data_IF_525805334033
#
_entry.id   IF_525805334033
#
_cell.length_a   1.000
_cell.length_b   1.000
_cell.length_c   1.000
_cell.angle_alpha   90.00
_cell.angle_beta   90.00
_cell.angle_gamma   90.00
#
_symmetry.space_group_name_H-M   'P 1'
#
loop_
_entity.id
_entity.type
_entity.pdbx_description
1 polymer ?
#
# COMPACT_ATOMS: atom_id res chain seq x y z
N UNK A 1 32.80 -11.68 -19.99
CA UNK A 1 31.80 -11.27 -18.77
C UNK A 1 30.32 -11.63 -19.57
N UNK A 2 29.68 -12.79 -18.77
CA UNK A 2 28.69 -13.14 -19.31
C UNK A 2 27.85 -11.69 -18.75
N UNK A 3 26.68 -11.23 -19.50
CA UNK A 3 25.89 -10.24 -18.77
C UNK A 3 25.08 -11.71 -18.37
N UNK A 4 24.57 -11.14 -17.03
CA UNK A 4 23.36 -12.04 -16.11
C UNK A 4 22.15 -11.43 -17.13
N UNK A 5 21.91 -11.86 -17.85
CA UNK A 5 20.49 -11.82 -18.79
C UNK A 5 19.60 -11.14 -17.78
N UNK A 6 18.83 -9.80 -17.24
CA UNK A 6 17.82 -9.38 -16.84
C UNK A 6 16.66 -10.22 -16.64
N UNK A 7 16.46 -11.09 -15.47
CA UNK A 7 14.79 -12.05 -15.92
C UNK A 7 14.11 -10.83 -15.92
N UNK A 8 12.88 -10.94 -16.78
CA UNK A 8 11.75 -10.15 -16.70
C UNK A 8 11.13 -10.22 -15.61
N UNK A 9 10.65 -8.89 -14.73
CA UNK A 9 9.77 -9.03 -13.56
C UNK A 9 8.83 -9.14 -13.83
N UNK A 10 7.99 -10.32 -13.30
CA UNK A 10 6.38 -10.57 -13.28
C UNK A 10 5.36 -9.38 -13.45
N UNK A 11 4.78 -9.95 -14.09
CA UNK A 11 3.28 -9.12 -14.12
C UNK A 11 2.96 -8.85 -13.17
N UNK A 12 2.48 -7.41 -12.46
CA UNK A 12 2.05 -6.86 -11.44
C UNK A 12 0.38 -7.30 -10.80
N UNK A 13 -0.46 -8.62 -11.05
CA UNK A 13 -1.23 -9.04 -11.10
C UNK A 13 -2.16 -8.31 -10.16
N UNK A 14 -1.98 -7.89 -8.99
CA UNK A 14 -2.95 -7.56 -7.47
C UNK A 14 -3.04 -6.26 -8.43
N UNK A 15 -1.87 -5.37 -8.42
CA UNK A 15 -1.96 -3.77 -9.16
C UNK A 15 -2.77 -3.41 -10.18
N UNK A 16 -2.94 -4.45 -10.96
CA UNK A 16 -3.60 -4.41 -12.31
C UNK A 16 -5.45 -4.38 -11.90
N UNK A 17 -5.47 -5.77 -11.05
CA UNK A 17 -6.61 -5.64 -10.66
C UNK A 17 -7.71 -4.76 -9.61
N UNK A 18 -6.52 -3.96 -8.75
CA UNK A 18 -6.80 -3.33 -7.80
C UNK A 18 -7.53 -1.80 -8.81
N UNK A 19 -6.36 -1.39 -9.39
CA UNK A 19 -6.61 -0.72 -10.16
C UNK A 19 -8.14 -0.55 -11.11
N UNK A 20 -8.12 -1.88 -12.23
CA UNK A 20 -9.19 -2.37 -12.52
C UNK A 20 -10.01 -1.90 -11.99
N UNK A 21 -10.63 -2.33 -11.06
CA UNK A 21 -11.43 -2.38 -9.92
C UNK A 21 -12.30 -0.74 -9.56
N UNK A 22 -11.13 0.05 -9.50
CA UNK A 22 -11.17 1.09 -8.85
C UNK A 22 -11.60 1.92 -10.64
N UNK A 23 -11.22 1.43 -11.68
CA UNK A 23 -11.67 2.41 -12.71
C UNK A 23 -13.15 2.13 -13.33
N UNK A 24 -13.46 0.99 -12.90
CA UNK A 24 -14.38 0.28 -12.67
C UNK A 24 -16.25 0.75 -12.02
N UNK A 25 -15.19 1.03 -11.08
CA UNK A 25 -16.24 1.52 -10.11
C UNK A 25 -16.19 3.16 -10.27
N UNK A 26 -15.52 3.89 -10.53
CA UNK A 26 -15.45 5.17 -10.99
C UNK A 26 -15.65 5.36 -12.17
N UNK A 27 -15.94 4.65 -13.22
CA UNK A 27 -16.90 4.48 -14.44
C UNK A 27 -18.28 4.52 -14.29
N UNK A 28 -18.71 4.11 -12.60
CA UNK A 28 -20.27 4.23 -12.75
C UNK A 28 -20.83 5.52 -12.07
N UNK A 29 -20.09 6.65 -12.22
CA UNK A 29 -20.10 7.85 -12.14
C UNK A 29 -21.08 9.07 -12.97
N UNK A 30 -21.46 8.67 -14.02
CA UNK A 30 -21.88 9.24 -15.22
C UNK A 30 -23.26 8.39 -15.36
N UNK A 31 -23.49 7.43 -14.44
CA UNK A 31 -24.53 6.50 -14.43
C UNK A 31 -26.07 6.74 -13.29
N UNK A 32 -25.62 8.09 -12.82
CA UNK A 32 -26.39 8.38 -11.33
C UNK A 32 -25.49 7.70 -10.30
N UNK A 33 -26.18 8.62 -9.12
CA UNK A 33 -25.81 8.47 -8.10
C UNK A 33 -25.73 7.09 -7.15
N UNK A 34 -26.61 6.13 -7.92
CA UNK A 34 -26.67 5.07 -7.23
C UNK A 34 -25.34 4.02 -6.51
N UNK A 35 -24.70 3.65 -7.42
CA UNK A 35 -23.81 2.45 -6.88
C UNK A 35 -22.40 3.45 -6.86
N UNK A 36 -21.82 4.18 -7.36
CA UNK A 36 -20.87 5.38 -6.94
C UNK A 36 -21.00 6.21 -5.35
N UNK A 37 -22.35 6.16 -5.22
CA UNK A 37 -22.69 6.96 -3.88
C UNK A 37 -22.61 5.98 -2.82
N UNK A 38 -23.00 4.38 -2.73
CA UNK A 38 -23.34 3.59 -1.90
C UNK A 38 -21.54 3.09 -1.32
N UNK A 39 -20.43 2.93 -2.36
CA UNK A 39 -19.36 3.04 -2.21
C UNK A 39 -18.09 3.90 -1.75
N UNK A 40 -18.38 5.08 -2.07
CA UNK A 40 -17.62 6.56 -1.34
C UNK A 40 -17.91 6.45 0.35
N UNK A 41 -17.10 7.23 1.52
CA UNK A 41 -17.51 7.22 2.38
C UNK A 41 -18.49 8.06 2.71
N UNK A 42 -18.86 8.14 3.45
CA UNK A 42 -20.62 8.87 4.60
C UNK A 42 -20.26 8.33 5.94
N UNK A 43 -20.07 9.16 6.59
CA UNK A 43 -20.07 8.80 8.20
C UNK A 43 -21.46 8.77 8.68
N UNK A 44 -22.67 8.97 7.87
CA UNK A 44 -23.84 9.21 8.66
C UNK A 44 -24.05 7.42 7.98
N UNK A 45 -23.97 7.08 7.24
CA UNK A 45 -24.31 5.80 7.01
C UNK A 45 -23.55 4.61 7.51
N UNK A 46 -22.18 4.95 7.67
CA UNK A 46 -21.14 4.07 8.23
C UNK A 46 -21.69 4.08 10.00
N UNK A 47 -22.59 5.19 10.71
CA UNK A 47 -23.06 5.32 11.45
C UNK A 47 -24.44 4.55 11.47
N UNK A 48 -24.84 4.44 10.57
CA UNK A 48 -25.86 3.50 10.37
C UNK A 48 -25.51 2.03 10.25
N UNK A 49 -24.34 1.40 10.61
CA UNK A 49 -23.83 0.06 10.39
C UNK A 49 -23.40 0.16 8.57
N UNK A 50 -23.21 0.79 7.86
CA UNK A 50 -22.78 0.50 6.34
C UNK A 50 -21.22 0.43 6.81
N UNK A 51 -20.79 -0.72 7.03
CA UNK A 51 -19.39 -1.29 7.47
C UNK A 51 -18.48 -1.22 6.20
N UNK A 52 -18.82 -1.62 5.02
CA UNK A 52 -18.30 -1.97 3.83
C UNK A 52 -17.44 -0.27 3.13
N UNK A 53 -18.11 1.05 3.92
CA UNK A 53 -17.80 1.97 3.44
C UNK A 53 -16.14 2.91 4.14
N UNK A 54 -15.72 1.81 5.02
CA UNK A 54 -14.35 1.24 5.40
C UNK A 54 -13.15 1.18 4.64
N UNK A 55 -13.58 0.13 3.44
CA UNK A 55 -13.54 -0.46 2.61
C UNK A 55 -13.64 -0.19 1.18
N UNK A 56 -14.86 0.05 0.91
CA UNK A 56 -15.23 0.16 -0.62
C UNK A 56 -14.82 1.49 -1.48
N UNK A 57 -14.54 2.42 -0.32
CA UNK A 57 -13.93 3.68 -1.21
C UNK A 57 -12.39 3.63 -1.85
N UNK A 58 -11.73 2.46 -1.68
CA UNK A 58 -10.60 2.50 -3.11
C UNK A 58 -11.30 1.70 -4.24
N UNK A 59 -12.65 1.45 -4.48
CA UNK A 59 -13.43 1.20 -5.66
C UNK A 59 -13.87 2.00 -6.65
N UNK A 60 -13.60 3.78 -6.10
CA UNK A 60 -14.17 4.81 -6.58
C UNK A 60 -12.93 5.73 -6.32
N UNK A 61 -12.50 7.11 -7.50
CA UNK A 61 -12.08 8.02 -7.73
C UNK A 61 -12.58 8.96 -7.18
N UNK A 62 -12.89 9.61 -6.49
CA UNK A 62 -13.88 11.10 -5.48
C UNK A 62 -13.28 12.23 -6.61
N UNK A 63 -11.93 12.62 -7.29
CA UNK A 63 -11.79 13.65 -7.95
C UNK A 63 -12.65 13.90 -9.09
N UNK A 64 -12.65 15.39 -9.40
CA UNK A 64 -13.61 15.85 -10.10
C UNK A 64 -13.02 15.84 -11.97
N UNK A 65 -11.33 16.14 -11.52
CA UNK A 65 -10.72 16.58 -12.83
C UNK A 65 -10.21 15.07 -13.20
N UNK A 66 -10.05 14.42 -14.46
CA UNK A 66 -9.84 13.30 -15.17
C UNK A 66 -8.24 13.18 -15.06
N UNK A 67 -7.74 14.31 -15.39
CA UNK A 67 -6.12 15.05 -15.01
C UNK A 67 -5.92 14.44 -14.13
N UNK A 68 -6.35 14.63 -12.66
CA UNK A 68 -5.94 13.82 -11.38
C UNK A 68 -6.21 12.68 -11.00
N UNK A 69 -7.16 12.21 -11.70
CA UNK A 69 -7.56 10.73 -11.74
C UNK A 69 -6.35 10.07 -12.04
N UNK A 70 -6.19 10.16 -13.22
CA UNK A 70 -5.41 9.92 -14.53
C UNK A 70 -3.95 9.85 -13.46
N UNK A 71 -3.56 10.96 -12.75
CA UNK A 71 -2.00 11.36 -12.59
C UNK A 71 -1.93 10.36 -10.94
N UNK A 72 -3.36 10.39 -10.26
CA UNK A 72 -3.67 9.36 -8.99
C UNK A 72 -3.27 7.66 -9.26
N UNK A 73 -3.76 7.15 -10.80
CA UNK A 73 -4.15 6.04 -10.63
C UNK A 73 -2.47 5.04 -11.52
N UNK A 74 -2.02 6.74 -11.75
CA UNK A 74 -0.38 6.33 -12.84
C UNK A 74 0.66 6.05 -11.62
N UNK A 75 0.40 6.95 -10.19
CA UNK A 75 1.51 7.06 -9.42
C UNK A 75 1.26 6.05 -8.53
N UNK A 76 -0.45 5.07 -8.45
CA UNK A 76 -0.50 4.15 -7.55
C UNK A 76 -0.05 2.96 -8.57
N UNK A 77 -0.20 2.92 -9.17
CA UNK A 77 0.48 1.70 -10.63
C UNK A 77 1.93 1.60 -10.31
N UNK A 78 2.98 2.36 -10.37
CA UNK A 78 4.03 2.51 -9.73
C UNK A 78 4.08 1.83 -8.88
N UNK A 79 3.24 2.52 -7.41
CA UNK A 79 3.46 1.72 -6.08
C UNK A 79 3.33 0.53 -6.44
N UNK A 80 2.38 0.02 -6.66
CA UNK A 80 1.59 -1.25 -6.63
C UNK A 80 2.92 -1.86 -7.26
N UNK A 81 2.94 -1.82 -8.34
CA UNK A 81 4.31 -2.48 -9.55
C UNK A 81 5.64 -3.18 -8.78
N UNK A 82 5.94 -1.79 -7.92
CA UNK A 82 7.01 -1.62 -7.39
C UNK A 82 6.92 -2.89 -5.60
N UNK A 83 5.62 -2.69 -5.26
CA UNK A 83 5.25 -3.50 -4.05
C UNK A 83 4.93 -4.96 -4.62
N UNK A 84 4.65 -5.46 -5.52
CA UNK A 84 4.20 -6.71 -5.50
C UNK A 84 5.90 -7.43 -6.51
N UNK A 85 7.20 -6.54 -6.52
CA UNK A 85 8.20 -6.80 -7.15
C UNK A 85 9.00 -7.02 -6.03
N UNK A 86 8.69 -6.12 -4.99
CA UNK A 86 9.61 -5.94 -3.56
C UNK A 86 8.81 -7.23 -2.26
N UNK A 87 8.00 -7.41 -2.31
CA UNK A 87 6.80 -7.33 -1.50
C UNK A 87 6.34 -9.30 -1.48
N UNK A 88 5.97 -10.35 -0.71
CA UNK A 88 5.25 -11.36 -1.04
C UNK A 88 3.73 -10.87 -0.74
N UNK A 89 3.07 -11.62 -2.14
CA UNK A 89 1.69 -11.09 -2.71
C UNK A 89 0.70 -11.09 -1.03
N UNK A 90 1.21 -11.64 -0.24
CA UNK A 90 0.24 -11.78 1.23
C UNK A 90 0.57 -10.28 1.90
N UNK A 91 1.83 -9.72 1.96
CA UNK A 91 1.89 -8.94 2.49
C UNK A 91 2.07 -7.91 1.57
N UNK A 92 1.82 -7.75 0.42
CA UNK A 92 0.74 -6.66 -0.30
C UNK A 92 -0.13 -6.45 -0.06
N UNK A 93 -1.24 -7.47 -0.36
CA UNK A 93 -2.73 -7.72 0.14
C UNK A 93 -3.02 -7.18 1.37
N UNK A 94 -2.13 -7.49 2.64
CA UNK A 94 -2.52 -7.05 4.20
C UNK A 94 -2.19 -5.72 4.05
N UNK A 95 -1.03 -5.15 3.43
CA UNK A 95 -0.50 -3.84 3.42
C UNK A 95 -1.55 -2.55 2.82
N UNK A 96 -2.31 -3.01 1.59
CA UNK A 96 -2.91 -2.93 0.78
C UNK A 96 -4.44 -2.34 1.74
N UNK A 97 -5.24 -3.65 2.45
CA UNK A 97 -6.18 -3.72 3.12
C UNK A 97 -5.97 -2.71 4.29
N UNK A 98 -4.90 -2.88 4.88
CA UNK A 98 -4.74 -2.15 5.89
C UNK A 98 -4.35 -0.80 6.23
N UNK A 99 -4.11 0.23 4.74
CA UNK A 99 -3.93 0.98 4.75
C UNK A 99 -4.80 1.57 3.71
N UNK A 100 -5.93 1.16 3.71
CA UNK A 100 -7.61 1.18 3.16
C UNK A 100 -8.20 1.65 4.45
N UNK A 101 -8.12 1.04 5.60
CA UNK A 101 -8.77 0.78 6.62
C UNK A 101 -8.09 1.92 7.37
N UNK A 102 -7.31 2.54 7.64
CA UNK A 102 -6.51 3.38 8.44
C UNK A 102 -6.85 4.99 7.65
N UNK A 103 -6.33 5.38 6.29
CA UNK A 103 -6.81 6.41 5.63
C UNK A 103 -8.25 6.16 5.41
N UNK A 104 -9.11 5.34 5.07
CA UNK A 104 -10.50 5.57 5.19
C UNK A 104 -11.43 6.05 6.51
N UNK A 105 -10.66 5.12 7.70
CA UNK A 105 -11.30 5.31 9.29
C UNK A 105 -10.66 7.11 9.34
N UNK A 106 -9.93 7.15 8.79
CA UNK A 106 -9.31 8.85 9.69
C UNK A 106 -10.18 9.91 8.62
N UNK A 107 -10.26 8.99 7.31
CA UNK A 107 -10.99 9.71 5.96
C UNK A 107 -12.13 9.94 6.64
N UNK A 108 -12.88 9.60 7.49
CA UNK A 108 -14.42 9.35 8.09
C UNK A 108 -14.73 10.85 8.72
N UNK A 109 -13.48 11.37 9.32
CA UNK A 109 -13.25 12.91 10.09
C UNK A 109 -12.74 14.18 9.42
N UNK A 110 -12.23 13.71 8.64
CA UNK A 110 -11.31 14.66 8.11
C UNK A 110 -11.94 15.07 6.47
N UNK A 111 -12.13 14.07 5.74
CA UNK A 111 -12.59 14.16 4.64
C UNK A 111 -14.00 13.43 4.06
N UNK A 112 -15.33 13.38 4.84
CA UNK A 112 -16.29 12.92 5.16
C UNK A 112 -16.49 11.56 3.52
N UNK A 113 -17.15 12.67 2.57
CA UNK A 113 -17.23 12.43 1.12
C UNK A 113 -16.21 12.27 -0.08
N UNK A 114 -15.12 12.22 0.68
CA UNK A 114 -13.83 12.06 -0.39
C UNK A 114 -14.19 10.03 -0.58
N UNK A 115 -12.93 10.09 -1.40
CA UNK A 115 -12.70 8.59 -1.96
C UNK A 115 -11.54 8.53 -2.68
N UNK A 116 -10.97 7.49 -2.88
CA UNK A 116 -9.49 7.00 -3.69
C UNK A 116 -8.81 5.83 -3.16
N UNK A 117 -8.80 5.12 -4.49
CA UNK A 117 -7.26 3.80 -3.60
C UNK A 117 -6.05 4.31 -3.16
N UNK A 118 -5.75 5.80 -3.52
CA UNK A 118 -4.54 6.22 -3.22
C UNK A 118 -4.14 6.06 -1.86
N UNK A 119 -4.94 6.02 -0.60
CA UNK A 119 -4.58 5.67 0.66
C UNK A 119 -3.95 4.52 0.81
N UNK A 120 -4.40 2.83 0.04
CA UNK A 120 -4.21 1.68 -0.15
C UNK A 120 -2.98 1.26 -0.52
N UNK A 121 -2.26 2.30 -1.07
CA UNK A 121 -1.48 2.38 -1.87
C UNK A 121 -0.23 3.31 -0.83
N UNK A 122 -0.55 4.43 -0.52
CA UNK A 122 0.53 4.53 0.55
C UNK A 122 0.51 3.60 1.99
N UNK A 123 -0.03 2.85 2.38
CA UNK A 123 0.01 1.73 2.84
C UNK A 123 0.96 0.63 2.09
N UNK A 124 0.66 0.19 1.35
CA UNK A 124 2.17 -0.38 0.21
C UNK A 124 3.19 0.22 0.34
N UNK A 125 3.41 1.91 0.47
CA UNK A 125 4.47 2.39 0.00
C UNK A 125 5.10 2.42 1.12
N UNK A 126 4.28 2.65 2.51
CA UNK A 126 5.23 2.09 4.12
C UNK A 126 6.09 1.20 4.01
N UNK A 127 5.65 -0.04 3.40
CA UNK A 127 5.83 -1.80 3.65
C UNK A 127 6.99 -1.32 3.05
N UNK A 128 7.36 -0.89 1.44
CA UNK A 128 8.34 -0.98 0.70
C UNK A 128 9.27 -0.02 1.20
N UNK A 129 8.73 1.34 2.32
CA UNK A 129 9.95 2.07 3.50
C UNK A 129 10.20 1.37 4.01
N UNK A 130 9.92 0.71 4.56
CA UNK A 130 10.30 -0.19 6.13
C UNK A 130 11.38 -1.37 5.17
N UNK A 131 11.39 -2.01 4.13
CA UNK A 131 12.14 -3.04 3.82
C UNK A 131 13.64 -2.29 3.05
N UNK A 132 13.13 -1.01 2.78
CA UNK A 132 14.31 -0.02 1.70
C UNK A 132 15.00 0.34 3.43
N UNK A 133 14.44 0.84 4.50
CA UNK A 133 15.16 0.96 5.76
C UNK A 133 15.74 0.61 6.31
N UNK A 134 15.55 -0.81 6.22
CA UNK A 134 16.16 -1.87 6.60
C UNK A 134 17.07 -2.96 6.11
N UNK A 135 17.13 -2.42 4.51
CA UNK A 135 17.68 -3.36 3.70
C UNK A 135 19.32 -2.82 4.26
N UNK A 136 20.45 -3.70 4.37
CA UNK A 136 22.20 -3.20 4.23
C UNK A 136 23.04 -2.63 3.09
N UNK A 137 22.37 -2.98 1.86
CA UNK A 137 22.82 -2.52 0.71
C UNK A 137 23.27 -1.31 0.41
N UNK A 138 24.18 -1.33 0.38
CA UNK A 138 24.91 0.46 0.33
C UNK A 138 24.74 1.48 -0.80
N UNK A 139 24.34 0.59 -1.93
CA UNK A 139 23.41 0.96 -2.93
C UNK A 139 21.95 1.49 -2.84
N UNK A 140 20.92 1.20 -1.60
CA UNK A 140 19.92 1.56 -1.37
C UNK A 140 20.05 3.04 -0.14
N UNK A 141 21.46 3.29 0.09
CA UNK A 141 21.73 4.72 1.06
C UNK A 141 20.54 6.03 0.57
N UNK A 142 20.67 6.15 -0.57
CA UNK A 142 20.14 7.12 -1.16
C UNK A 142 18.45 7.11 -0.90
N UNK A 143 17.77 5.90 -1.35
CA UNK A 143 16.84 5.80 -1.00
C UNK A 143 16.36 5.69 0.17
N UNK A 144 17.17 5.36 1.04
CA UNK A 144 16.65 4.86 2.88
C UNK A 144 16.80 6.44 3.28
N UNK A 145 18.05 7.48 2.65
CA UNK A 145 17.14 8.92 3.63
C UNK A 145 16.34 9.53 2.35
N UNK A 146 15.72 9.15 1.73
CA UNK A 146 14.23 9.64 1.10
C UNK A 146 13.03 8.97 2.00
N UNK A 147 12.87 7.43 2.38
CA UNK A 147 11.92 6.83 3.31
C UNK A 147 12.26 7.77 4.19
N UNK A 148 13.26 7.99 5.19
CA UNK A 148 13.49 8.46 6.62
C UNK A 148 13.03 9.90 6.57
N UNK A 149 13.24 10.82 5.05
CA UNK A 149 12.21 12.20 5.49
C UNK A 149 11.17 11.94 4.99
N UNK A 150 10.35 10.84 4.58
CA UNK A 150 9.10 10.44 4.67
C UNK A 150 8.29 10.63 5.80
N UNK A 151 9.05 10.05 6.65
CA UNK A 151 8.26 9.19 8.16
C UNK A 151 7.81 10.74 8.89
N UNK A 152 9.10 11.77 9.25
CA UNK A 152 8.09 12.90 9.62
C UNK A 152 6.98 13.96 8.61
N UNK A 153 7.17 13.93 7.67
CA UNK A 153 6.38 14.29 6.47
C UNK A 153 5.03 13.75 6.86
N UNK A 154 4.86 12.20 6.58
CA UNK A 154 3.79 11.74 7.20
C UNK A 154 3.07 11.98 8.27
N UNK A 155 3.81 12.00 9.11
CA UNK A 155 3.26 12.76 10.74
C UNK A 155 2.68 14.31 10.66
N UNK A 156 3.28 14.75 9.61
CA UNK A 156 2.70 16.04 9.44
C UNK A 156 1.46 16.17 9.29
N UNK A 157 1.71 15.02 7.46
CA UNK A 157 0.43 15.33 6.54
C UNK A 157 -1.04 14.94 7.33
N UNK A 158 -0.46 13.58 8.57
CA UNK A 158 -1.46 13.29 9.65
C UNK A 158 -2.38 14.70 10.39
N UNK A 159 -1.05 15.19 11.13
CA UNK A 159 -1.81 16.47 11.88
C UNK A 159 -2.14 17.53 11.20
N UNK A 160 -1.85 17.45 9.70
CA UNK A 160 -2.40 18.44 8.91
C UNK A 160 -3.74 18.04 8.35
N UNK A 161 -4.69 17.16 9.04
CA UNK A 161 -5.54 16.24 8.51
C UNK A 161 -5.73 15.98 6.90
N UNK A 162 -4.98 15.69 6.57
CA UNK A 162 -4.72 14.76 5.06
C UNK A 162 -4.41 13.05 5.91
N UNK A 163 -5.31 12.71 4.60
CA UNK A 163 -5.70 11.08 4.80
C UNK A 163 -4.66 10.58 4.30
N UNK A 164 -3.37 10.47 3.94
CA UNK A 164 -2.23 9.58 3.10
C UNK A 164 -1.10 9.57 4.63
N UNK A 165 -0.94 10.23 5.09
CA UNK A 165 0.06 10.32 6.24
C UNK A 165 -0.40 8.62 6.87
N UNK A 166 -1.23 8.54 7.67
CA UNK A 166 -1.46 7.73 8.08
C UNK A 166 -1.50 6.18 8.05
N UNK A 167 -1.96 6.08 6.49
CA UNK A 167 -2.39 4.83 5.80
C UNK A 167 -0.61 4.49 5.41
N UNK A 168 0.45 5.24 5.40
CA UNK A 168 2.14 5.41 5.32
C UNK A 168 2.50 4.94 6.16
N UNK A 169 1.89 4.90 8.00
CA UNK A 169 2.99 5.02 8.81
C UNK A 169 2.13 3.29 9.03
N UNK A 170 0.96 3.03 9.65
CA UNK A 170 0.71 1.94 9.42
C UNK A 170 1.49 0.79 8.38
N UNK A 171 1.30 1.05 7.46
CA UNK A 171 2.12 0.46 6.54
C UNK A 171 3.96 0.25 6.87
N UNK A 172 4.06 1.01 6.98
CA UNK A 172 5.69 1.41 7.39
C UNK A 172 5.70 0.46 8.72
N UNK A 173 4.77 0.63 9.76
CA UNK A 173 5.61 -0.14 11.15
C UNK A 173 4.41 -1.57 11.06
N UNK A 174 3.88 -2.04 9.93
CA UNK A 174 3.92 -3.88 9.75
C UNK A 174 4.76 -4.02 8.72
N UNK A 175 5.43 -3.33 8.25
CA UNK A 175 6.45 -3.49 7.03
C UNK A 175 8.05 -4.19 7.65
N UNK A 176 7.97 -2.97 8.99
CA UNK A 176 9.08 -3.25 10.29
C UNK A 176 8.47 -4.46 10.48
N UNK A 177 7.42 -5.00 11.21
CA UNK A 177 7.30 -5.83 11.98
C UNK A 177 7.76 -7.46 11.03
N UNK A 178 7.73 -6.80 9.78
CA UNK A 178 7.57 -8.44 9.04
C UNK A 178 8.99 -8.72 8.22
N UNK A 179 9.81 -7.50 8.36
CA UNK A 179 11.44 -7.15 8.05
C UNK A 179 12.14 -7.91 9.39
N UNK A 180 11.55 -7.39 10.45
CA UNK A 180 11.85 -8.23 12.15
C UNK A 180 11.91 -9.56 12.06
N UNK A 181 10.65 -9.98 12.06
CA UNK A 181 10.14 -11.85 11.54
C UNK A 181 11.33 -12.33 10.51
N UNK A 182 11.48 -11.86 9.60
CA UNK A 182 12.27 -12.65 8.38
C UNK A 182 13.92 -12.73 8.77
N UNK A 183 14.04 -11.73 9.95
CA UNK A 183 15.75 -11.62 9.92
C UNK A 183 15.78 -12.63 11.05
N UNK A 184 15.16 -12.95 12.28
CA UNK A 184 14.88 -13.32 13.57
C UNK A 184 15.07 -15.69 12.42
N UNK A 185 14.22 -15.51 11.42
CA UNK A 185 13.96 -16.54 10.97
C UNK A 185 15.58 -17.04 10.50
N UNK A 186 15.91 -16.10 9.55
CA UNK A 186 17.58 -16.13 8.98
C UNK A 186 18.48 -16.73 9.69
N UNK A 187 18.43 -16.18 11.17
CA UNK A 187 19.38 -16.29 12.53
C UNK A 187 19.36 -17.50 12.88
N UNK A 188 18.01 -17.88 13.30
CA UNK A 188 17.77 -19.53 13.47
C UNK A 188 17.81 -20.76 12.59
N UNK A 189 17.64 -20.43 11.39
CA UNK A 189 17.92 -20.86 10.35
C UNK A 189 19.57 -21.38 10.25
N UNK A 190 20.19 -20.40 10.45
CA UNK A 190 21.96 -20.43 10.33
C UNK A 190 22.31 -21.00 11.81
N UNK A 191 21.93 -20.95 12.52
CA UNK A 191 22.35 -21.64 14.63
C UNK A 191 21.74 -22.78 14.28
N UNK A 192 21.15 -23.75 13.59
CA UNK A 192 20.75 -25.45 13.17
C UNK A 192 21.88 -25.76 12.71
N UNK A 193 22.49 -26.92 13.65
CA UNK A 193 23.48 -27.51 12.92
C UNK A 193 22.69 -28.34 11.96
N UNK A 194 23.97 -28.14 10.98
CA UNK A 194 23.95 -29.02 9.38
C UNK A 194 23.79 -30.54 9.80
N UNK A 195 22.87 -31.15 9.20
CA UNK A 195 22.57 -32.87 9.21
C UNK A 195 24.22 -33.56 9.49
N UNK A 196 24.19 -34.17 10.76
CA UNK A 196 25.63 -34.75 10.77
C UNK A 196 26.11 -35.59 9.12
N UNK A 197 27.58 -35.42 8.94
CA UNK A 197 27.95 -36.29 7.25
C UNK A 197 27.12 -37.80 7.90
N UNK A 198 26.56 -38.21 6.94
CA UNK A 198 26.24 -39.46 7.09
C UNK A 198 27.50 -40.54 6.97
N UNK A 199 27.94 -41.01 8.31
CA UNK A 199 29.25 -42.06 7.84
C UNK A 199 28.42 -43.31 7.33
N UNK A 200 28.90 -43.62 6.04
CA UNK A 200 28.78 -44.73 5.21
C UNK A 200 30.25 -45.40 5.05
#
# INVERSE_FOLDING_TARGET
>A
MRQAGAQPRPVPVLTIIALTATLLGTATRPLGPGVFDALRRDPTQLGHGQLWRLLTPVLVQGDDSLLAIIAVLMLCAVIGAAGEWLLPRGEWLLLYLLGALAGHGIGEAFQPHQSGTSVAFAGILGGIGARILLDPDPRLTGWRIRFAVLVPLAVLDTALRDIHGAPFLVGLAIGLLFERRRRARREDARARPGPAPSTG
#
